data_IF_372511989250
#
_entry.id   IF_372511989250
#
_cell.length_a   1.000
_cell.length_b   1.000
_cell.length_c   1.000
_cell.angle_alpha   90.00
_cell.angle_beta   90.00
_cell.angle_gamma   90.00
#
_symmetry.space_group_name_H-M   'P 1'
#
loop_
_entity.id
_entity.type
_entity.pdbx_description
1 polymer ?
#
# COMPACT_ATOMS: atom_id res chain seq x y z
N UNK A 1 39.19 34.96 -38.74
CA UNK A 1 38.24 34.99 -39.76
C UNK A 1 37.80 36.12 -40.18
N UNK A 2 37.77 36.61 -41.72
CA UNK A 2 37.50 37.59 -42.92
C UNK A 2 36.89 38.76 -41.88
N UNK A 3 38.03 40.07 -41.56
CA UNK A 3 37.47 40.81 -41.25
C UNK A 3 37.53 42.25 -42.59
N UNK A 4 36.90 41.76 -43.41
CA UNK A 4 36.24 42.83 -44.43
C UNK A 4 34.71 43.82 -44.05
N UNK A 5 35.23 45.28 -43.71
CA UNK A 5 34.02 46.01 -43.27
C UNK A 5 33.06 45.46 -44.19
N UNK A 6 31.89 45.01 -43.55
CA UNK A 6 30.90 44.57 -44.07
C UNK A 6 29.91 45.57 -44.51
N UNK A 7 29.12 45.24 -45.84
CA UNK A 7 28.39 46.64 -46.05
C UNK A 7 27.34 46.49 -45.56
N UNK A 8 26.71 47.72 -44.91
CA UNK A 8 24.93 48.03 -44.11
C UNK A 8 24.09 46.80 -45.20
N UNK A 9 24.13 46.51 -45.94
CA UNK A 9 23.57 44.98 -46.73
C UNK A 9 24.10 43.87 -45.92
N UNK A 10 25.28 43.15 -45.83
CA UNK A 10 25.91 42.40 -45.40
C UNK A 10 25.45 42.33 -43.91
N UNK A 11 25.75 43.24 -43.05
CA UNK A 11 25.00 43.53 -41.78
C UNK A 11 23.98 43.02 -41.52
N UNK A 12 23.00 43.70 -41.94
CA UNK A 12 21.65 43.50 -42.39
C UNK A 12 21.19 42.03 -42.61
N UNK A 13 21.91 41.54 -43.31
CA UNK A 13 21.70 39.95 -43.85
C UNK A 13 22.01 38.90 -43.31
N UNK A 14 23.52 39.09 -42.22
CA UNK A 14 23.95 38.71 -41.40
C UNK A 14 22.97 38.81 -39.91
N UNK A 15 22.18 40.03 -39.51
CA UNK A 15 21.77 39.89 -38.39
C UNK A 15 20.44 39.25 -38.84
N UNK A 16 19.95 39.11 -39.63
CA UNK A 16 18.49 38.26 -40.56
C UNK A 16 18.81 37.10 -40.41
N UNK A 17 19.88 36.50 -40.60
CA UNK A 17 20.48 35.10 -40.51
C UNK A 17 20.54 34.78 -38.85
N UNK A 18 21.04 35.63 -38.33
CA UNK A 18 21.38 35.02 -36.93
C UNK A 18 19.78 35.02 -36.36
N UNK A 19 19.47 36.09 -36.30
CA UNK A 19 17.49 35.85 -35.86
C UNK A 19 16.95 35.06 -36.35
N UNK A 20 17.14 34.60 -37.48
CA UNK A 20 16.39 33.16 -38.05
C UNK A 20 16.72 32.03 -37.45
N UNK A 21 18.13 32.25 -37.75
CA UNK A 21 18.86 31.01 -36.83
C UNK A 21 18.44 30.89 -35.56
N UNK A 22 18.12 31.91 -34.70
CA UNK A 22 17.41 31.89 -33.00
C UNK A 22 16.27 31.79 -33.08
N UNK A 23 15.62 31.60 -34.18
CA UNK A 23 14.46 31.22 -34.05
C UNK A 23 13.70 29.63 -34.25
N UNK A 24 14.81 29.26 -35.40
CA UNK A 24 14.63 27.96 -35.62
C UNK A 24 15.02 27.11 -34.01
N UNK A 25 16.42 27.90 -33.80
CA UNK A 25 17.12 27.07 -32.28
C UNK A 25 15.86 27.34 -31.51
N UNK A 26 15.18 28.67 -31.32
CA UNK A 26 14.21 28.47 -30.07
C UNK A 26 12.53 27.59 -30.10
N UNK A 27 12.63 26.92 -31.51
CA UNK A 27 11.35 26.09 -31.63
C UNK A 27 11.92 24.73 -31.21
N UNK A 28 11.38 23.56 -30.33
CA UNK A 28 11.62 22.27 -29.69
C UNK A 28 11.33 21.38 -30.97
N UNK A 29 12.49 20.69 -31.31
CA UNK A 29 12.64 19.40 -32.18
C UNK A 29 11.10 18.93 -32.14
N UNK A 30 10.42 18.75 -32.88
CA UNK A 30 9.13 17.42 -32.64
C UNK A 30 9.62 16.01 -32.34
N UNK A 31 10.84 15.39 -32.81
CA UNK A 31 11.22 14.08 -31.99
C UNK A 31 11.19 14.45 -30.46
N UNK A 32 11.54 15.32 -30.13
CA UNK A 32 12.11 15.75 -28.82
C UNK A 32 10.50 15.64 -28.01
N UNK A 33 9.60 16.45 -28.59
CA UNK A 33 8.26 16.72 -28.15
C UNK A 33 7.65 15.43 -28.56
N UNK A 34 7.85 14.38 -29.05
CA UNK A 34 6.83 13.13 -28.86
C UNK A 34 7.62 12.24 -28.15
N UNK A 35 8.78 12.55 -27.70
CA UNK A 35 9.75 11.35 -26.90
C UNK A 35 8.51 11.73 -25.25
N UNK A 36 8.18 13.10 -25.02
CA UNK A 36 7.78 13.51 -24.15
C UNK A 36 6.11 12.77 -23.84
N UNK A 37 5.59 13.16 -25.01
CA UNK A 37 4.33 12.56 -25.07
C UNK A 37 3.98 11.05 -24.96
N UNK A 38 5.55 10.32 -25.35
CA UNK A 38 5.46 8.97 -24.92
C UNK A 38 5.96 8.67 -23.44
N UNK A 39 6.76 9.48 -23.01
CA UNK A 39 6.74 9.33 -21.06
C UNK A 39 5.65 9.47 -20.75
N UNK A 40 4.73 10.57 -21.17
CA UNK A 40 3.46 10.96 -20.29
C UNK A 40 2.54 9.36 -20.41
N UNK A 41 1.96 9.06 -21.69
CA UNK A 41 1.50 8.00 -22.22
C UNK A 41 1.91 6.64 -21.11
N UNK A 42 3.36 6.43 -20.94
CA UNK A 42 4.12 5.15 -20.22
C UNK A 42 3.63 5.55 -18.77
N UNK A 43 3.69 6.74 -18.25
CA UNK A 43 3.30 7.01 -16.89
C UNK A 43 1.89 6.96 -16.06
N UNK A 44 0.60 7.63 -17.26
CA UNK A 44 -0.15 7.79 -17.11
C UNK A 44 -0.88 5.63 -17.55
N UNK A 45 -0.50 4.89 -18.21
CA UNK A 45 -0.73 3.45 -18.05
C UNK A 45 0.11 2.95 -16.70
N UNK A 46 0.79 3.58 -15.80
CA UNK A 46 1.33 2.98 -14.71
C UNK A 46 0.77 3.67 -13.68
N UNK A 47 -0.02 4.90 -13.63
CA UNK A 47 -0.48 5.27 -12.50
C UNK A 47 -2.05 4.85 -12.62
N UNK A 48 -3.07 4.47 -13.96
CA UNK A 48 -4.22 3.89 -13.93
C UNK A 48 -3.94 2.26 -13.40
N UNK A 49 -2.90 1.32 -13.55
CA UNK A 49 -2.08 0.32 -13.11
C UNK A 49 -2.11 0.34 -11.65
N UNK A 50 -1.69 1.27 -11.02
CA UNK A 50 -1.65 1.43 -9.46
C UNK A 50 -2.83 2.18 -8.74
N UNK A 51 -3.34 2.94 -9.90
CA UNK A 51 -5.29 3.14 -9.13
C UNK A 51 -5.93 2.04 -8.89
N UNK A 52 -5.36 0.77 -9.66
CA UNK A 52 -6.62 -0.56 -9.84
C UNK A 52 -5.87 -1.35 -8.66
N UNK A 53 -4.40 -1.05 -8.50
CA UNK A 53 -3.82 -1.74 -7.15
C UNK A 53 -4.72 -1.40 -5.88
N UNK A 54 -4.32 -0.22 -5.92
CA UNK A 54 -4.42 0.67 -4.69
C UNK A 54 -6.15 0.32 -4.38
N UNK A 55 -7.12 0.46 -5.45
CA UNK A 55 -8.54 0.20 -4.80
C UNK A 55 -8.91 -0.95 -4.57
N UNK A 56 -8.19 -1.89 -5.06
CA UNK A 56 -8.62 -3.66 -4.28
C UNK A 56 -7.55 -3.58 -2.43
N UNK A 57 -6.41 -2.83 -2.64
CA UNK A 57 -5.91 -2.69 -1.46
C UNK A 57 -7.11 -1.84 -0.22
N UNK A 58 -7.69 -1.04 -0.35
CA UNK A 58 -8.03 -0.08 0.09
C UNK A 58 -9.48 -1.03 0.32
N UNK A 59 -10.00 -1.47 -0.66
CA UNK A 59 -11.35 -2.16 -0.41
C UNK A 59 -11.08 -3.51 0.43
N UNK A 60 -9.99 -4.13 0.35
CA UNK A 60 -9.54 -5.47 0.81
C UNK A 60 -9.41 -5.28 2.83
N UNK A 61 -8.78 -3.84 2.77
CA UNK A 61 -8.89 -3.27 3.89
C UNK A 61 -10.12 -2.79 4.44
N UNK A 62 -10.73 -2.45 4.09
CA UNK A 62 -12.20 -1.43 4.52
C UNK A 62 -12.71 -2.93 4.64
N UNK A 63 -13.22 -3.95 3.92
CA UNK A 63 -13.19 -5.74 4.01
C UNK A 63 -13.58 -6.04 5.60
N UNK A 64 -11.82 -6.35 5.93
CA UNK A 64 -11.54 -6.57 7.23
C UNK A 64 -11.36 -5.61 7.99
N UNK A 65 -11.83 -4.27 7.94
CA UNK A 65 -11.90 -3.82 8.98
C UNK A 65 -13.44 -3.72 9.41
N UNK A 66 -14.46 -4.13 8.18
CA UNK A 66 -15.85 -4.36 8.35
C UNK A 66 -15.87 -5.89 9.42
N UNK A 67 -15.10 -6.48 9.35
CA UNK A 67 -15.21 -8.16 9.77
C UNK A 67 -14.20 -8.19 11.54
N UNK A 68 -13.69 -6.39 11.65
CA UNK A 68 -12.27 -6.68 12.96
C UNK A 68 -12.47 -5.22 12.55
N UNK A 69 -12.87 -4.73 13.51
CA UNK A 69 -12.66 -2.67 13.80
C UNK A 69 -11.33 -3.02 14.78
N UNK A 70 -11.30 -3.96 15.62
CA UNK A 70 -10.23 -3.50 16.78
C UNK A 70 -8.69 -3.82 16.08
N UNK A 71 -8.69 -4.55 15.26
CA UNK A 71 -7.30 -4.46 14.69
C UNK A 71 -7.43 -3.86 13.39
N UNK A 72 -8.14 -3.89 12.57
CA UNK A 72 -8.01 -3.06 10.82
C UNK A 72 -8.35 -1.65 11.37
N UNK A 73 -9.22 -1.46 12.12
CA UNK A 73 -9.97 0.24 12.30
C UNK A 73 -9.22 1.60 12.00
N UNK A 74 -8.02 1.07 13.14
CA UNK A 74 -6.83 2.21 12.91
C UNK A 74 -6.10 2.30 11.30
N UNK A 75 -6.28 1.43 11.16
CA UNK A 75 -5.30 1.01 9.95
C UNK A 75 -6.00 1.95 8.74
N UNK A 76 -7.21 1.38 8.36
CA UNK A 76 -8.14 1.98 7.93
C UNK A 76 -8.78 3.93 8.08
N UNK A 77 -8.56 4.07 8.77
CA UNK A 77 -8.76 5.21 8.88
C UNK A 77 -7.45 6.28 8.23
N UNK A 78 -6.29 5.75 9.17
CA UNK A 78 -5.17 6.42 8.30
C UNK A 78 -4.68 6.05 6.85
N UNK A 79 -5.31 4.83 6.23
CA UNK A 79 -5.07 5.03 4.85
C UNK A 79 -6.46 5.48 3.95
N UNK A 80 -7.40 5.92 4.87
CA UNK A 80 -8.54 6.69 4.16
C UNK A 80 -8.23 7.92 4.57
N UNK A 81 -7.44 8.72 5.08
CA UNK A 81 -7.04 10.00 5.33
C UNK A 81 -6.27 10.20 4.62
N UNK A 82 -5.14 9.47 3.91
CA UNK A 82 -3.96 9.81 3.31
C UNK A 82 -4.64 9.48 1.72
N UNK A 83 -5.31 8.66 1.68
CA UNK A 83 -5.98 8.52 0.17
C UNK A 83 -7.20 9.80 0.42
N UNK A 84 -7.20 10.43 1.02
CA UNK A 84 -8.21 11.61 0.45
C UNK A 84 -7.49 12.67 0.16
N UNK A 85 -6.34 13.03 1.06
CA UNK A 85 -5.34 14.15 0.42
C UNK A 85 -4.46 13.61 -0.61
N UNK A 86 -4.05 12.87 -0.79
CA UNK A 86 -3.66 11.92 -2.25
C UNK A 86 -4.30 12.64 -3.35
N UNK A 87 -6.03 12.17 -3.43
CA UNK A 87 -6.86 12.48 -3.87
C UNK A 87 -7.05 14.37 -4.65
N UNK A 88 -7.12 14.92 -3.45
CA UNK A 88 -6.88 16.21 -3.49
C UNK A 88 -5.81 17.24 -4.41
N UNK A 89 -4.69 16.39 -4.04
CA UNK A 89 -3.38 17.05 -4.34
C UNK A 89 -3.07 16.11 -6.32
N UNK A 90 -3.96 15.25 -6.33
CA UNK A 90 -3.95 14.82 -7.62
C UNK A 90 -4.97 15.47 -8.71
N UNK A 91 -5.95 16.01 -8.24
CA UNK A 91 -7.01 16.81 -8.58
C UNK A 91 -6.29 18.04 -8.59
N UNK A 92 -5.40 18.85 -7.46
CA UNK A 92 -4.31 20.00 -7.42
C UNK A 92 -3.86 20.38 -9.00
N UNK A 93 -3.17 19.20 -9.50
CA UNK A 93 -2.33 18.70 -10.03
C UNK A 93 -2.87 18.37 -11.58
N UNK A 94 -3.83 17.92 -11.76
CA UNK A 94 -4.45 18.06 -13.09
C UNK A 94 -5.88 19.17 -13.54
N UNK A 95 -5.75 19.98 -12.26
CA UNK A 95 -6.36 21.36 -12.51
C UNK A 95 -4.97 22.53 -13.32
N UNK A 96 -3.99 22.30 -12.48
CA UNK A 96 -2.73 22.90 -13.36
C UNK A 96 -2.58 22.59 -15.11
N UNK A 97 -2.65 20.75 -14.77
CA UNK A 97 -2.64 20.58 -16.23
C UNK A 97 -3.89 21.19 -17.18
N UNK A 98 -5.14 20.87 -16.49
CA UNK A 98 -6.05 21.52 -17.86
C UNK A 98 -6.17 23.32 -17.90
N UNK A 99 -5.73 23.90 -16.95
CA UNK A 99 -5.49 25.27 -17.58
C UNK A 99 -4.68 25.77 -18.14
N UNK A 100 -3.19 24.91 -17.80
CA UNK A 100 -1.84 25.06 -18.76
C UNK A 100 -2.16 24.90 -20.21
N UNK A 101 -3.09 23.91 -20.20
CA UNK A 101 -3.04 23.52 -21.75
C UNK A 101 -4.62 24.04 -22.47
N UNK A 102 -5.46 24.54 -21.36
CA UNK A 102 -6.59 25.79 -21.84
C UNK A 102 -6.33 26.79 -22.66
N UNK A 103 -4.65 27.47 -22.12
CA UNK A 103 -4.34 28.93 -22.40
C UNK A 103 -3.37 28.41 -23.56
N UNK A 104 -3.27 27.15 -23.62
CA UNK A 104 -2.14 26.59 -25.22
C UNK A 104 -3.77 26.65 -26.33
N UNK A 105 -4.79 26.21 -26.02
CA UNK A 105 -5.65 26.12 -27.06
C UNK A 105 -6.32 27.86 -27.01
N UNK A 106 -6.36 28.57 -26.57
CA UNK A 106 -6.73 30.53 -26.50
C UNK A 106 -8.18 29.97 -26.31
N UNK A 107 -8.56 29.33 -25.17
CA UNK A 107 -9.87 29.37 -24.43
C UNK A 107 -9.34 30.09 -23.00
N UNK A 108 -10.58 30.78 -22.67
CA UNK A 108 -10.34 31.70 -22.02
C UNK A 108 -10.69 31.25 -20.51
N UNK A 109 -9.70 31.64 -19.37
CA UNK A 109 -9.21 31.16 -17.99
C UNK A 109 -10.80 30.94 -17.01
N UNK A 110 -11.33 31.93 -17.33
CA UNK A 110 -12.72 32.07 -16.96
C UNK A 110 -13.88 31.20 -17.12
N UNK A 111 -13.65 30.21 -18.30
CA UNK A 111 -15.12 29.55 -18.61
C UNK A 111 -14.77 27.95 -18.07
N UNK A 112 -16.35 27.40 -18.17
CA UNK A 112 -16.13 25.78 -18.30
C UNK A 112 -14.82 25.49 -19.15
N UNK A 113 -13.72 24.95 -18.38
CA UNK A 113 -12.73 24.13 -18.97
C UNK A 113 -13.80 22.64 -19.68
N UNK A 114 -13.38 22.68 -21.13
CA UNK A 114 -14.43 22.03 -21.72
C UNK A 114 -14.11 20.39 -21.06
N UNK A 115 -15.09 19.76 -21.19
CA UNK A 115 -16.03 18.24 -20.01
C UNK A 115 -15.22 17.66 -21.08
N UNK A 116 -14.69 17.99 -22.53
CA UNK A 116 -13.33 16.39 -22.65
C UNK A 116 -11.97 16.78 -22.54
N UNK A 117 -11.62 18.27 -21.99
CA UNK A 117 -10.13 18.10 -21.12
C UNK A 117 -10.45 18.28 -19.67
N UNK A 118 -11.05 18.55 -19.21
CA UNK A 118 -11.48 17.99 -17.32
C UNK A 118 -12.63 17.37 -17.28
N UNK A 119 -13.16 16.51 -16.40
CA UNK A 119 -14.72 16.15 -15.87
C UNK A 119 -14.11 15.36 -14.43
N UNK A 120 -14.91 15.72 -13.54
CA UNK A 120 -14.48 14.64 -12.74
C UNK A 120 -13.26 14.61 -11.63
N UNK A 121 -13.30 15.61 -11.80
CA UNK A 121 -11.75 16.03 -10.91
C UNK A 121 -10.35 15.72 -11.62
N UNK A 122 -10.18 14.93 -13.20
CA UNK A 122 -9.62 14.28 -13.68
C UNK A 122 -9.39 15.31 -14.89
N UNK A 123 -7.83 15.34 -15.52
CA UNK A 123 -7.79 15.40 -16.96
C UNK A 123 -7.72 14.41 -17.59
N UNK A 124 -8.70 14.38 -18.76
CA UNK A 124 -9.62 13.71 -19.68
C UNK A 124 -8.55 13.37 -20.75
N UNK A 125 -7.88 14.60 -21.50
CA UNK A 125 -6.80 14.22 -22.68
C UNK A 125 -5.75 14.13 -22.20
N UNK A 126 -5.47 12.80 -22.54
CA UNK A 126 -3.88 12.59 -22.62
C UNK A 126 -2.97 13.54 -23.88
N UNK A 127 -1.79 13.70 -24.36
CA UNK A 127 -0.85 14.71 -24.80
C UNK A 127 -1.31 13.36 -26.88
N UNK A 128 -1.85 12.40 -26.55
CA UNK A 128 -1.97 11.28 -27.63
C UNK A 128 -3.38 12.47 -28.23
N UNK A 129 -3.96 12.81 -27.93
CA UNK A 129 -5.11 13.68 -28.66
C UNK A 129 -4.45 14.56 -29.50
N UNK A 130 -5.14 14.80 -31.21
CA UNK A 130 -4.91 15.68 -32.04
C UNK A 130 -4.46 16.93 -31.83
N UNK A 131 -5.63 17.59 -30.97
CA UNK A 131 -5.66 18.63 -30.00
C UNK A 131 -4.91 19.02 -29.36
N UNK A 132 -4.19 18.22 -28.31
CA UNK A 132 -3.08 18.71 -27.84
C UNK A 132 -1.55 18.69 -28.79
N UNK A 133 -1.51 18.48 -29.66
CA UNK A 133 -0.40 18.57 -30.26
C UNK A 133 -0.24 19.98 -30.45
N UNK A 134 -1.05 20.90 -30.80
CA UNK A 134 -1.18 22.31 -31.19
C UNK A 134 -0.75 22.92 -29.68
N UNK A 135 0.83 23.87 -29.61
CA UNK A 135 1.22 24.06 -29.32
C UNK A 135 1.96 23.88 -27.88
N UNK A 136 2.23 22.66 -27.68
CA UNK A 136 3.06 21.71 -26.73
C UNK A 136 4.41 22.28 -26.63
N UNK A 137 5.00 22.94 -27.76
CA UNK A 137 6.43 23.39 -27.97
C UNK A 137 6.04 25.24 -27.07
N UNK A 138 4.71 25.52 -26.94
CA UNK A 138 4.88 26.77 -26.10
C UNK A 138 5.47 26.79 -24.55
N UNK A 139 6.24 27.13 -24.34
CA UNK A 139 7.26 27.51 -22.79
C UNK A 139 6.70 28.41 -22.41
N UNK A 140 6.17 29.84 -22.77
CA UNK A 140 5.57 30.98 -22.02
C UNK A 140 4.21 30.64 -21.04
N UNK A 141 3.29 29.53 -21.78
CA UNK A 141 1.98 29.29 -20.61
C UNK A 141 2.65 28.80 -19.58
N UNK A 142 3.46 27.90 -19.16
CA UNK A 142 3.34 27.15 -18.10
C UNK A 142 4.54 28.37 -17.34
N UNK A 143 5.69 29.10 -17.47
CA UNK A 143 6.53 30.03 -16.77
C UNK A 143 5.28 31.03 -16.55
N UNK A 144 3.88 31.12 -17.43
CA UNK A 144 3.49 32.60 -16.75
C UNK A 144 2.44 31.89 -15.85
N UNK A 145 2.22 30.48 -15.59
CA UNK A 145 1.26 29.99 -15.09
C UNK A 145 2.24 29.99 -13.16
N UNK A 146 2.87 28.69 -13.82
CA UNK A 146 3.51 28.53 -12.65
C UNK A 146 5.17 29.18 -11.96
N UNK A 147 5.41 30.10 -12.43
CA UNK A 147 6.65 30.39 -12.10
C UNK A 147 6.35 31.90 -11.70
N UNK A 148 5.76 32.89 -12.37
CA UNK A 148 5.34 34.13 -12.61
C UNK A 148 4.59 34.56 -10.99
N UNK A 149 4.90 34.98 -10.25
CA UNK A 149 3.51 35.51 -9.35
C UNK A 149 3.12 36.90 -9.60
N UNK A 150 1.93 36.62 -9.78
CA UNK A 150 0.89 37.54 -10.17
C UNK A 150 1.16 39.08 -9.76
N UNK A 151 1.69 39.94 -10.28
CA UNK A 151 2.14 41.32 -9.88
C UNK A 151 0.48 42.07 -9.45
N UNK A 152 -0.11 41.69 -9.43
CA UNK A 152 -1.58 41.98 -8.41
C UNK A 152 -2.46 40.84 -8.79
N UNK A 153 -3.07 40.59 -7.52
CA UNK A 153 -3.72 39.83 -7.65
C UNK A 153 -5.25 39.80 -8.08
N UNK A 154 -6.13 39.23 -9.04
CA UNK A 154 -7.21 39.32 -9.82
C UNK A 154 -7.89 39.01 -8.52
N UNK A 155 -9.82 39.69 -9.03
CA UNK A 155 -10.95 39.29 -7.79
C UNK A 155 -11.70 38.01 -7.96
N UNK A 156 -11.19 37.25 -8.88
CA UNK A 156 -11.28 36.01 -8.65
C UNK A 156 -10.47 35.31 -8.12
N UNK A 157 -9.44 35.90 -7.34
CA UNK A 157 -8.60 34.78 -6.66
C UNK A 157 -9.65 34.36 -5.63
N UNK A 158 -9.93 32.71 -5.32
CA UNK A 158 -10.25 32.19 -4.38
C UNK A 158 -9.93 32.85 -2.89
N UNK A 159 -10.91 32.76 -1.74
CA UNK A 159 -10.63 33.46 -0.55
C UNK A 159 -9.15 33.01 0.41
N UNK A 160 -9.18 31.82 -0.24
CA UNK A 160 -7.68 31.51 0.61
C UNK A 160 -6.43 31.65 -0.65
N UNK A 161 -6.63 32.82 -1.80
CA UNK A 161 -5.12 32.92 -2.38
C UNK A 161 -4.44 31.29 -3.13
N UNK A 162 -5.24 30.70 -3.78
CA UNK A 162 -4.63 29.57 -3.88
C UNK A 162 -4.54 30.22 -5.36
N UNK A 163 -2.92 30.15 -5.43
CA UNK A 163 -2.35 30.77 -7.06
C UNK A 163 -2.13 29.68 -7.12
N UNK A 164 -2.33 28.95 -8.76
CA UNK A 164 -1.89 28.05 -9.11
C UNK A 164 -0.04 27.95 -9.62
N UNK A 165 0.66 28.61 -8.49
CA UNK A 165 1.57 28.87 -8.83
C UNK A 165 2.77 27.36 -8.61
N UNK A 166 3.74 26.78 -8.65
CA UNK A 166 4.81 26.31 -8.93
C UNK A 166 5.28 26.03 -7.08
N UNK A 167 5.13 27.45 -6.44
CA UNK A 167 5.66 26.96 -4.62
C UNK A 167 4.72 26.79 -4.38
N UNK A 168 2.90 26.96 -4.80
CA UNK A 168 1.74 26.19 -3.56
C UNK A 168 1.69 24.74 -3.95
N UNK A 169 2.28 24.12 -5.33
CA UNK A 169 1.88 23.02 -5.60
C UNK A 169 3.17 22.23 -4.27
N UNK A 170 4.46 22.87 -4.81
CA UNK A 170 5.48 22.23 -3.63
C UNK A 170 4.93 22.02 -1.97
N UNK A 171 4.19 23.42 -1.63
CA UNK A 171 4.18 23.43 0.02
C UNK A 171 2.90 22.07 0.16
N UNK A 172 2.40 21.52 -0.55
CA UNK A 172 1.21 20.60 -0.78
C UNK A 172 2.04 19.24 -0.80
N UNK A 173 2.90 19.22 -1.07
CA UNK A 173 4.03 18.05 -1.77
C UNK A 173 4.58 18.04 -0.14
N UNK A 174 5.35 19.51 0.55
CA UNK A 174 6.00 18.71 1.53
C UNK A 174 4.90 18.30 2.44
N UNK A 175 3.58 19.22 2.57
CA UNK A 175 2.80 18.81 3.76
C UNK A 175 2.19 16.80 3.53
N UNK A 176 2.08 16.56 2.16
CA UNK A 176 1.57 15.29 2.41
C UNK A 176 2.77 14.24 2.26
N UNK A 177 4.13 14.70 2.07
CA UNK A 177 5.01 14.21 2.43
C UNK A 177 5.40 14.00 4.12
N UNK A 178 5.14 15.06 4.66
CA UNK A 178 5.15 14.97 6.24
C UNK A 178 3.99 14.64 6.93
N UNK A 179 2.94 13.89 6.04
CA UNK A 179 1.79 13.11 6.74
C UNK A 179 2.24 11.54 6.68
N UNK A 180 2.61 11.08 5.40
CA UNK A 180 2.85 9.74 4.80
C UNK A 180 3.85 9.18 6.28
N UNK A 181 5.01 10.16 6.00
CA UNK A 181 6.25 10.24 7.07
C UNK A 181 5.85 10.14 8.82
N UNK A 182 4.69 10.57 8.90
CA UNK A 182 3.89 10.70 10.10
C UNK A 182 3.24 9.28 10.70
N UNK A 183 2.67 8.83 9.72
CA UNK A 183 1.28 7.96 9.45
C UNK A 183 3.22 6.16 9.87
N UNK A 184 4.05 6.67 8.48
CA UNK A 184 4.69 5.37 8.38
C UNK A 184 6.25 5.37 9.59
N UNK A 185 6.39 6.39 10.05
CA UNK A 185 6.58 6.18 11.97
C UNK A 185 6.03 5.78 13.01
N UNK A 186 4.59 5.52 12.66
CA UNK A 186 3.88 4.89 13.90
C UNK A 186 4.51 2.83 13.45
N UNK A 187 4.55 2.66 12.32
CA UNK A 187 4.89 1.07 11.64
C UNK A 187 5.81 1.21 12.18
N UNK A 188 6.38 -0.59 12.62
CA UNK A 188 7.75 -0.87 12.75
C UNK A 188 8.44 -1.04 11.53
N UNK A 189 9.77 -1.27 11.58
CA UNK A 189 10.34 -1.54 10.58
C UNK A 189 10.09 -0.93 8.92
N UNK A 190 9.71 0.06 8.64
CA UNK A 190 9.88 1.59 8.08
C UNK A 190 10.91 2.22 7.70
N UNK A 191 12.13 1.88 8.41
CA UNK A 191 13.16 3.15 8.02
C UNK A 191 13.50 3.41 6.34
N UNK A 192 13.51 1.82 5.64
CA UNK A 192 14.02 2.38 4.11
C UNK A 192 12.52 2.91 3.52
N UNK A 193 12.19 2.35 3.87
CA UNK A 193 10.42 3.32 3.08
C UNK A 193 10.32 4.75 3.24
N UNK A 194 10.62 5.31 4.76
CA UNK A 194 11.17 6.68 5.21
C UNK A 194 11.86 7.24 4.42
N UNK A 195 13.44 6.59 4.23
CA UNK A 195 14.56 7.13 3.61
C UNK A 195 13.98 7.65 2.11
N UNK A 196 13.30 6.49 1.20
CA UNK A 196 13.32 6.13 -0.36
C UNK A 196 12.11 7.37 -0.44
N UNK A 197 11.00 7.68 0.62
CA UNK A 197 10.03 8.66 0.26
C UNK A 197 10.51 10.09 0.32
N UNK A 198 11.65 10.26 1.41
CA UNK A 198 12.08 11.48 1.74
C UNK A 198 13.10 11.85 0.35
N UNK A 199 13.63 11.08 0.14
CA UNK A 199 14.76 11.55 -1.46
C UNK A 199 13.42 11.48 -2.83
N UNK A 200 12.19 10.86 -2.49
CA UNK A 200 11.36 10.84 -3.45
C UNK A 200 10.52 12.43 -4.11
N UNK A 201 10.49 13.25 -2.54
CA UNK A 201 9.89 13.72 -2.23
C UNK A 201 10.56 15.23 -1.98
N UNK A 202 11.82 14.92 -2.18
CA UNK A 202 13.09 15.89 -1.83
C UNK A 202 12.62 17.41 -2.80
N UNK A 203 11.97 18.31 -2.35
CA UNK A 203 12.01 19.51 -2.60
C UNK A 203 12.78 20.85 -2.45
N UNK A 204 14.39 20.94 -2.84
CA UNK A 204 14.94 22.00 -2.40
C UNK A 204 14.66 23.15 -2.30
N UNK A 205 14.66 24.18 -1.21
CA UNK A 205 14.47 25.98 -1.31
C UNK A 205 15.27 26.64 -1.90
N UNK A 206 15.16 27.58 -2.23
CA UNK A 206 16.28 28.73 -2.23
C UNK A 206 17.01 28.97 -1.99
N UNK A 207 17.17 28.65 -0.31
CA UNK A 207 18.41 28.51 0.51
C UNK A 207 19.11 27.18 0.70
N UNK A 208 18.72 26.11 0.34
CA UNK A 208 19.33 25.14 0.41
C UNK A 208 20.20 24.44 -0.57
N UNK A 209 20.14 25.98 -2.22
CA UNK A 209 20.74 25.10 -3.14
C UNK A 209 21.36 26.64 -3.23
N UNK A 210 23.03 26.12 -3.44
CA UNK A 210 23.38 26.71 -3.47
C UNK A 210 23.90 27.87 -4.70
N UNK A 211 23.24 29.22 -4.39
CA UNK A 211 23.99 30.23 -5.01
C UNK A 211 23.64 31.22 -6.08
N UNK A 212 22.80 30.19 -7.01
CA UNK A 212 22.25 30.88 -8.12
C UNK A 212 20.45 30.54 -8.19
N UNK A 213 19.49 31.60 -8.15
CA UNK A 213 18.23 31.41 -8.13
C UNK A 213 17.12 30.89 -8.90
N UNK A 214 17.71 30.25 -10.00
CA UNK A 214 17.82 29.26 -10.75
C UNK A 214 17.87 27.39 -10.57
N UNK A 215 18.20 27.51 -8.80
CA UNK A 215 18.20 26.48 -7.77
C UNK A 215 17.12 25.87 -7.27
N UNK A 216 15.87 27.23 -7.46
CA UNK A 216 14.56 26.74 -7.09
C UNK A 216 13.95 25.43 -7.90
N UNK A 217 13.57 25.01 -6.90
CA UNK A 217 12.52 23.08 -7.95
C UNK A 217 11.70 23.76 -8.96
N UNK A 218 10.79 24.83 -8.42
CA UNK A 218 9.61 25.14 -9.55
C UNK A 218 10.53 26.00 -10.78
N UNK A 219 11.61 26.68 -10.19
CA UNK A 219 12.64 27.44 -11.48
C UNK A 219 12.68 26.27 -12.40
N UNK A 220 13.71 25.25 -12.13
CA UNK A 220 13.96 24.36 -12.60
C UNK A 220 13.29 23.30 -13.52
N UNK A 221 12.18 23.02 -12.76
CA UNK A 221 11.32 22.56 -13.67
C UNK A 221 9.98 23.10 -14.61
N UNK A 222 10.00 24.18 -13.79
CA UNK A 222 8.68 24.28 -15.53
C UNK A 222 9.23 25.80 -15.57
N UNK A 223 10.50 26.28 -15.30
CA UNK A 223 11.00 27.72 -16.07
C UNK A 223 11.39 27.61 -17.45
N UNK A 224 10.72 27.81 -18.31
CA UNK A 224 10.95 27.59 -19.96
C UNK A 224 11.17 26.52 -20.60
N UNK A 225 10.35 25.63 -19.80
CA UNK A 225 10.03 24.24 -19.76
C UNK A 225 8.84 24.25 -21.48
N UNK A 226 9.00 23.47 -22.09
CA UNK A 226 7.49 23.18 -22.84
C UNK A 226 6.67 22.53 -22.37
N UNK A 227 5.46 22.77 -22.56
CA UNK A 227 3.80 22.54 -22.09
C UNK A 227 4.26 20.85 -21.95
N UNK A 228 4.30 20.06 -22.87
CA UNK A 228 4.52 18.73 -23.24
C UNK A 228 5.78 18.41 -21.67
N UNK A 229 6.77 18.93 -22.28
CA UNK A 229 7.48 18.11 -20.73
C UNK A 229 6.90 18.83 -19.42
N UNK A 230 6.43 19.68 -19.31
CA UNK A 230 5.74 20.53 -17.66
C UNK A 230 4.49 18.72 -17.48
N UNK A 231 3.83 18.54 -18.47
CA UNK A 231 2.94 17.86 -18.34
C UNK A 231 2.96 16.60 -18.09
N UNK A 232 4.06 15.57 -18.46
CA UNK A 232 4.81 14.59 -18.21
C UNK A 232 5.31 14.39 -17.12
N UNK A 233 6.10 15.97 -16.20
CA UNK A 233 6.48 15.82 -15.10
C UNK A 233 5.93 15.79 -14.46
N UNK A 234 4.49 16.56 -14.26
CA UNK A 234 3.58 16.73 -13.50
C UNK A 234 2.26 15.19 -13.44
N UNK A 235 2.52 14.76 -14.68
CA UNK A 235 2.36 13.07 -14.33
C UNK A 235 3.10 12.20 -13.73
N UNK A 236 3.97 12.50 -13.84
CA UNK A 236 5.08 11.55 -13.07
C UNK A 236 5.14 11.66 -11.40
N UNK A 237 5.22 13.08 -11.13
CA UNK A 237 4.39 13.60 -9.58
C UNK A 237 2.99 12.50 -9.23
N UNK A 238 2.47 12.45 -10.09
CA UNK A 238 0.82 11.77 -9.81
C UNK A 238 1.11 10.47 -9.51
N UNK A 239 2.07 9.87 -10.44
CA UNK A 239 2.71 8.57 -10.64
C UNK A 239 2.77 8.26 -9.08
N UNK A 240 3.64 8.93 -8.73
CA UNK A 240 4.94 9.06 -7.41
C UNK A 240 3.70 9.07 -6.43
N UNK A 241 3.02 10.22 -6.28
CA UNK A 241 1.80 10.54 -4.93
C UNK A 241 1.38 9.21 -4.64
N UNK A 242 0.55 8.31 -5.95
CA UNK A 242 -0.47 7.06 -5.72
C UNK A 242 0.39 5.93 -5.36
N UNK A 243 1.97 5.74 -5.97
CA UNK A 243 3.05 4.79 -5.97
C UNK A 243 3.64 4.59 -3.97
N UNK A 244 3.41 5.74 -3.36
CA UNK A 244 3.55 6.20 -2.37
C UNK A 244 2.59 5.36 -1.15
N UNK A 245 1.29 6.06 -1.94
CA UNK A 245 0.04 5.74 -1.16
C UNK A 245 0.07 4.51 -1.14
N UNK A 246 0.20 3.54 -1.90
CA UNK A 246 -0.02 2.09 -2.00
C UNK A 246 0.75 1.19 -1.21
N UNK A 247 1.84 1.67 -1.46
CA UNK A 247 3.39 1.68 -0.76
C UNK A 247 3.30 1.87 0.96
N UNK A 248 2.40 2.59 1.31
CA UNK A 248 1.90 2.79 2.75
C UNK A 248 0.50 1.75 3.18
N UNK A 249 -0.20 1.81 1.98
CA UNK A 249 -1.75 0.91 2.45
C UNK A 249 -0.67 -0.73 2.75
N UNK A 250 -0.05 -0.62 1.48
CA UNK A 250 0.80 -2.62 1.83
C UNK A 250 1.41 -2.04 2.93
N UNK A 251 1.75 -1.41 3.90
CA UNK A 251 2.49 -1.70 5.05
C UNK A 251 1.37 -1.62 6.06
N UNK A 252 0.35 -0.79 5.90
CA UNK A 252 -0.33 -0.79 7.25
C UNK A 252 -1.41 -2.30 7.13
N UNK A 253 -1.11 -2.34 6.23
CA UNK A 253 -2.20 -4.23 5.82
C UNK A 253 -1.33 -5.30 6.22
N UNK A 254 0.42 -5.35 5.80
CA UNK A 254 1.09 -6.33 6.48
C UNK A 254 1.25 -5.86 7.70
N UNK A 255 1.53 -4.65 8.27
CA UNK A 255 1.51 -4.91 9.89
C UNK A 255 0.67 -5.56 10.77
N UNK A 256 -0.78 -4.95 10.17
CA UNK A 256 -1.91 -5.78 11.13
C UNK A 256 -1.98 -6.87 10.83
N UNK A 257 -1.47 -7.80 9.63
CA UNK A 257 -1.52 -8.74 9.54
C UNK A 257 -0.17 -9.92 10.38
N UNK A 258 1.16 -9.20 10.24
CA UNK A 258 1.61 -9.55 10.96
C UNK A 258 1.53 -9.39 12.54
N UNK A 259 0.76 -8.58 13.30
CA UNK A 259 0.45 -8.71 14.59
C UNK A 259 -0.47 -9.72 14.49
N UNK A 260 -1.08 -9.83 14.06
CA UNK A 260 -2.30 -10.83 14.11
C UNK A 260 -1.63 -12.35 14.04
N UNK A 261 -0.85 -12.71 13.76
CA UNK A 261 -0.43 -14.37 13.48
C UNK A 261 0.86 -14.52 14.08
N UNK A 262 1.33 -13.89 15.05
CA UNK A 262 1.96 -14.39 16.41
C UNK A 262 2.10 -14.94 17.11
N UNK A 263 2.88 -16.20 16.35
CA UNK A 263 3.04 -17.62 17.30
C UNK A 263 3.90 -17.52 18.11
N UNK A 264 3.44 -17.04 19.51
CA UNK A 264 4.25 -16.28 20.55
C UNK A 264 5.13 -17.67 21.72
N UNK A 265 4.21 -18.96 21.88
CA UNK A 265 5.03 -19.97 22.39
C UNK A 265 5.35 -20.75 21.25
N UNK A 266 6.77 -21.98 21.95
CA UNK A 266 6.86 -22.85 21.01
C UNK A 266 6.82 -24.11 21.96
N UNK A 267 6.18 -24.88 22.20
CA UNK A 267 6.28 -26.12 22.97
C UNK A 267 6.14 -27.08 22.01
N UNK A 268 7.45 -28.02 22.95
CA UNK A 268 7.51 -29.26 22.54
C UNK A 268 6.53 -30.18 22.85
N UNK A 269 5.92 -31.20 22.11
CA UNK A 269 5.12 -31.72 22.65
C UNK A 269 5.61 -33.97 21.75
N UNK A 270 5.28 -34.42 22.69
CA UNK A 270 5.48 -35.51 22.32
C UNK A 270 4.36 -36.36 22.46
N UNK A 271 3.76 -37.33 21.87
CA UNK A 271 2.64 -38.56 21.66
C UNK A 271 3.59 -39.90 21.43
N UNK A 272 3.75 -40.60 22.39
CA UNK A 272 4.02 -42.06 22.54
C UNK A 272 2.79 -42.66 21.34
N UNK A 273 3.64 -43.79 21.35
CA UNK A 273 2.94 -44.86 20.39
C UNK A 273 2.15 -46.24 21.17
N UNK A 274 2.56 -46.35 22.07
CA UNK A 274 2.19 -46.87 23.33
C UNK A 274 2.95 -46.20 24.65
N UNK A 275 1.64 -46.71 25.55
CA UNK A 275 2.45 -46.14 27.00
C UNK A 275 2.57 -47.69 27.93
N UNK A 276 2.86 -48.72 27.22
CA UNK A 276 3.08 -49.50 28.22
C UNK A 276 4.18 -50.81 27.06
N UNK A 277 5.41 -50.85 27.45
CA UNK A 277 6.35 -51.62 26.84
C UNK A 277 6.98 -52.04 27.48
N UNK A 278 7.46 -53.50 26.91
CA UNK A 278 7.94 -54.64 28.20
C UNK A 278 9.48 -54.10 28.23
N UNK A 279 10.47 -54.93 28.87
CA UNK A 279 11.70 -54.66 29.83
C UNK A 279 12.30 -55.45 28.11
N UNK A 280 13.08 -54.44 27.16
CA UNK A 280 14.09 -55.02 26.40
C UNK A 280 13.22 -55.04 24.98
N UNK A 281 11.81 -54.17 24.60
CA UNK A 281 11.46 -53.74 23.79
C UNK A 281 11.64 -52.53 23.40
N UNK A 282 11.76 -51.79 22.33
CA UNK A 282 11.75 -50.81 22.19
C UNK A 282 10.31 -49.69 21.90
N UNK A 283 10.79 -48.77 22.48
CA UNK A 283 9.82 -47.30 22.45
C UNK A 283 10.10 -45.91 21.86
N UNK A 284 9.38 -46.51 21.26
CA UNK A 284 8.66 -45.22 19.75
C UNK A 284 7.34 -44.38 20.87
N UNK A 285 7.94 -42.87 20.12
CA UNK A 285 6.92 -41.55 20.32
C UNK A 285 7.50 -41.03 19.32
N UNK A 286 6.26 -39.91 18.47
CA UNK A 286 6.35 -38.90 17.89
C UNK A 286 6.46 -38.13 18.98
N UNK A 287 7.73 -36.90 18.18
CA UNK A 287 8.09 -35.91 19.04
C UNK A 287 7.22 -34.49 18.09
N UNK A 288 7.08 -33.38 18.38
CA UNK A 288 6.44 -32.00 17.25
C UNK A 288 6.83 -31.29 18.58
N UNK A 289 6.90 -30.24 17.32
CA UNK A 289 7.28 -28.87 18.03
C UNK A 289 5.82 -28.11 17.32
N UNK A 290 5.43 -27.86 18.09
CA UNK A 290 3.68 -27.04 18.24
C UNK A 290 4.30 -25.92 18.60
N UNK A 291 4.05 -24.60 17.93
CA UNK A 291 3.78 -23.11 17.47
C UNK A 291 2.40 -22.43 18.05
N UNK A 292 2.34 -21.96 18.68
CA UNK A 292 0.64 -21.31 19.88
C UNK A 292 0.51 -19.93 19.78
N UNK A 293 -0.46 -19.36 19.78
CA UNK A 293 -0.83 -18.08 19.80
C UNK A 293 -1.40 -18.31 21.66
N UNK A 294 -0.73 -17.62 22.62
CA UNK A 294 -1.62 -17.75 23.87
C UNK A 294 -2.65 -16.64 23.87
N UNK A 295 -2.52 -15.11 22.96
CA UNK A 295 -3.45 -14.41 22.82
C UNK A 295 -5.32 -14.84 22.70
N UNK A 296 -4.80 -15.74 21.60
CA UNK A 296 -6.21 -16.22 20.62
C UNK A 296 -6.46 -18.17 21.35
N UNK A 297 -6.71 -18.46 22.80
CA UNK A 297 -6.88 -19.49 22.97
C UNK A 297 -7.88 -20.26 22.15
N UNK A 298 -7.40 -21.59 21.87
CA UNK A 298 -8.67 -22.61 21.22
C UNK A 298 -9.93 -22.90 22.05
N UNK A 299 -11.11 -23.11 21.16
CA UNK A 299 -12.17 -23.68 21.92
C UNK A 299 -11.81 -25.14 21.56
N UNK A 300 -11.55 -26.13 22.82
CA UNK A 300 -11.62 -27.90 22.56
C UNK A 300 -13.00 -28.25 23.04
N UNK A 301 -14.15 -29.20 22.04
CA UNK A 301 -15.00 -29.51 22.79
C UNK A 301 -14.89 -31.11 22.81
N UNK A 302 -14.80 -31.81 23.20
CA UNK A 302 -15.28 -33.57 23.67
C UNK A 302 -16.24 -33.69 23.70
N UNK A 303 -16.09 -34.82 22.34
CA UNK A 303 -17.43 -35.87 22.52
C UNK A 303 -17.68 -36.73 23.90
N UNK A 304 -19.26 -36.50 24.41
CA UNK A 304 -19.15 -37.98 25.54
C UNK A 304 -18.49 -39.24 24.99
N UNK A 305 -19.22 -39.90 26.10
CA UNK A 305 -18.90 -41.60 25.53
C UNK A 305 -20.09 -42.08 24.29
N UNK A 306 -19.50 -42.56 22.99
CA UNK A 306 -20.20 -42.61 22.00
C UNK A 306 -21.23 -41.61 21.09
N UNK A 307 -20.63 -40.75 21.53
CA UNK A 307 -20.50 -39.68 20.34
C UNK A 307 -18.86 -39.63 19.48
N UNK A 308 -19.55 -39.68 17.96
CA UNK A 308 -18.66 -39.69 16.86
C UNK A 308 -18.29 -38.31 16.61
N UNK A 309 -17.20 -38.41 15.71
CA UNK A 309 -16.65 -37.46 14.52
C UNK A 309 -17.49 -37.64 13.52
N UNK A 310 -18.59 -36.53 13.10
CA UNK A 310 -18.82 -36.82 11.68
C UNK A 310 -18.23 -36.13 10.56
N UNK A 311 -17.66 -36.34 9.58
CA UNK A 311 -16.53 -36.61 9.02
C UNK A 311 -17.57 -34.97 7.57
N UNK A 312 -18.53 -34.83 7.56
CA UNK A 312 -19.31 -34.13 6.52
C UNK A 312 -19.65 -32.73 7.27
N UNK A 313 -20.17 -32.74 8.64
CA UNK A 313 -20.17 -31.18 9.28
C UNK A 313 -18.94 -30.74 9.57
N UNK A 314 -18.14 -31.86 10.16
CA UNK A 314 -16.57 -31.64 10.46
C UNK A 314 -16.93 -31.16 12.04
N UNK A 315 -18.10 -31.92 12.49
CA UNK A 315 -19.07 -31.16 14.38
C UNK A 315 -18.62 -32.80 14.90
N UNK A 316 -19.16 -32.24 16.48
CA UNK A 316 -19.39 -33.72 16.75
C UNK A 316 -21.04 -33.94 17.12
N UNK A 317 -21.51 -34.85 16.52
CA UNK A 317 -22.93 -35.37 16.55
C UNK A 317 -23.40 -35.55 17.74
N UNK A 318 -23.61 -34.98 18.92
CA UNK A 318 -24.12 -35.14 20.45
C UNK A 318 -23.61 -34.05 21.22
N UNK A 319 -23.95 -34.06 22.56
CA UNK A 319 -23.49 -33.77 23.95
C UNK A 319 -21.94 -33.86 23.56
N UNK A 320 -21.39 -32.52 24.01
CA UNK A 320 -20.38 -32.42 23.92
C UNK A 320 -19.83 -31.62 25.33
N UNK A 321 -18.42 -31.71 25.80
CA UNK A 321 -17.89 -31.03 27.17
C UNK A 321 -16.87 -30.09 26.63
N UNK A 322 -16.89 -28.51 26.63
CA UNK A 322 -16.38 -27.66 26.67
C UNK A 322 -15.17 -27.70 27.36
N UNK A 323 -13.39 -28.56 27.07
CA UNK A 323 -12.63 -28.43 28.22
C UNK A 323 -11.93 -26.88 28.22
N UNK A 324 -12.06 -26.35 29.73
CA UNK A 324 -11.35 -24.97 30.30
C UNK A 324 -9.97 -24.80 29.51
N UNK A 325 -9.56 -24.47 28.57
CA UNK A 325 -8.06 -24.27 28.18
C UNK A 325 -7.72 -22.98 29.11
N UNK A 326 -6.16 -23.28 29.53
CA UNK A 326 -5.08 -22.73 30.27
C UNK A 326 -4.23 -22.49 29.30
N UNK A 327 -4.53 -21.08 28.56
CA UNK A 327 -4.03 -21.00 26.80
C UNK A 327 -4.47 -21.86 25.85
N UNK A 328 -2.97 -22.88 26.02
CA UNK A 328 -2.44 -23.82 24.90
C UNK A 328 -3.26 -25.20 25.46
N UNK A 329 -3.02 -25.39 26.87
CA UNK A 329 -3.18 -26.81 27.17
C UNK A 329 -4.79 -27.14 28.07
N UNK A 330 -5.70 -27.86 27.40
CA UNK A 330 -6.91 -28.43 27.90
C UNK A 330 -6.24 -29.63 29.03
N UNK A 331 -6.18 -29.24 30.00
CA UNK A 331 -6.14 -30.31 31.34
C UNK A 331 -7.32 -30.92 31.68
N UNK A 332 -7.22 -32.17 30.43
CA UNK A 332 -8.43 -33.46 30.42
C UNK A 332 -8.42 -33.99 31.63
N UNK A 333 -9.06 -34.23 32.63
CA UNK A 333 -8.89 -35.17 33.83
C UNK A 333 -10.72 -35.90 33.78
N UNK A 334 -10.63 -37.24 33.31
CA UNK A 334 -11.93 -37.97 33.14
C UNK A 334 -11.85 -38.77 34.24
N UNK A 335 -12.94 -39.59 34.83
CA UNK A 335 -12.76 -40.95 35.59
C UNK A 335 -12.99 -41.75 34.90
N UNK A 336 -12.07 -42.50 35.09
CA UNK A 336 -12.12 -43.88 33.72
C UNK A 336 -12.92 -45.14 34.10
N UNK A 337 -13.82 -44.81 33.50
CA UNK A 337 -15.01 -45.82 33.46
C UNK A 337 -14.87 -47.30 33.30
N UNK A 338 -15.81 -48.60 32.62
CA UNK A 338 -15.86 -49.76 32.75
C UNK A 338 -14.28 -49.88 32.30
N UNK A 339 -14.05 -51.03 32.43
CA UNK A 339 -12.77 -52.08 31.95
C UNK A 339 -12.71 -51.95 30.76
N UNK A 340 -11.23 -51.99 29.73
CA UNK A 340 -11.82 -52.18 28.80
C UNK A 340 -11.30 -51.33 27.67
N UNK A 341 -10.90 -51.27 26.42
CA UNK A 341 -10.50 -50.36 25.52
C UNK A 341 -11.53 -49.08 25.32
N UNK A 342 -11.07 -47.57 25.56
CA UNK A 342 -12.31 -46.59 25.72
C UNK A 342 -11.66 -45.60 24.59
N UNK A 343 -12.34 -44.88 23.09
CA UNK A 343 -11.83 -44.22 22.68
C UNK A 343 -12.61 -42.49 22.81
N UNK A 344 -12.38 -41.78 22.87
CA UNK A 344 -13.02 -40.57 22.55
C UNK A 344 -12.28 -39.50 21.53
N UNK A 345 -13.50 -38.92 20.98
CA UNK A 345 -13.71 -37.95 19.62
C UNK A 345 -13.75 -36.86 19.73
N UNK A 346 -13.02 -35.78 19.86
CA UNK A 346 -12.89 -34.14 20.24
C UNK A 346 -12.51 -33.24 18.66
N UNK A 347 -13.00 -32.12 18.40
CA UNK A 347 -13.13 -30.99 17.85
C UNK A 347 -12.19 -29.81 18.20
N UNK A 348 -11.12 -29.35 17.82
CA UNK A 348 -10.14 -27.90 18.11
C UNK A 348 -10.81 -26.95 16.84
N UNK A 349 -11.76 -25.89 17.86
CA UNK A 349 -11.66 -25.30 16.59
C UNK A 349 -10.99 -23.64 17.21
N UNK A 350 -10.07 -23.63 16.23
CA UNK A 350 -9.44 -22.27 16.06
C UNK A 350 -9.76 -21.57 14.85
N UNK A 351 -10.02 -20.31 16.20
CA UNK A 351 -10.08 -19.40 14.53
C UNK A 351 -9.12 -18.09 14.72
N UNK A 352 -8.32 -18.41 13.62
CA UNK A 352 -7.16 -17.17 13.59
C UNK A 352 -7.85 -15.78 12.66
N UNK A 353 -6.96 -15.31 13.47
CA UNK A 353 -7.42 -13.38 14.00
C UNK A 353 -8.01 -12.88 12.04
N UNK A 354 -8.55 -12.75 11.38
CA UNK A 354 -8.95 -12.70 9.96
C UNK A 354 -9.30 -13.57 8.95
N UNK A 355 -9.07 -15.02 9.61
CA UNK A 355 -9.47 -16.23 8.73
C UNK A 355 -10.72 -17.17 9.19
N UNK A 356 -10.79 -17.80 8.51
CA UNK A 356 -12.14 -18.77 8.51
C UNK A 356 -11.76 -19.91 10.21
N UNK A 357 -13.00 -19.98 10.41
CA UNK A 357 -12.60 -21.28 11.59
C UNK A 357 -12.59 -22.25 11.29
N UNK A 358 -11.42 -22.24 11.85
CA UNK A 358 -10.62 -23.85 11.00
C UNK A 358 -10.83 -25.08 12.68
N UNK A 359 -11.57 -26.27 12.06
CA UNK A 359 -11.98 -27.53 12.72
C UNK A 359 -10.71 -28.19 12.70
N UNK A 360 -9.89 -29.39 13.79
CA UNK A 360 -9.23 -30.16 13.42
C UNK A 360 -9.89 -30.76 14.73
N UNK A 361 -9.98 -32.19 14.01
CA UNK A 361 -10.23 -33.22 14.88
C UNK A 361 -9.18 -33.73 15.98
N UNK A 362 -9.32 -34.53 17.08
CA UNK A 362 -8.46 -35.64 17.52
C UNK A 362 -9.00 -36.67 17.77
N UNK A 363 -8.35 -37.68 18.41
CA UNK A 363 -8.42 -38.95 18.86
C UNK A 363 -7.81 -39.14 20.25
N UNK A 364 -8.55 -39.45 21.27
CA UNK A 364 -7.96 -39.89 22.55
C UNK A 364 -8.28 -41.73 22.77
N UNK A 365 -7.29 -42.47 22.69
CA UNK A 365 -7.35 -43.88 23.06
C UNK A 365 -6.86 -44.31 24.30
N UNK A 366 -7.17 -44.95 25.16
CA UNK A 366 -6.90 -45.31 26.55
C UNK A 366 -7.41 -46.54 26.87
N UNK A 367 -6.58 -47.36 27.67
CA UNK A 367 -6.89 -48.70 27.92
C UNK A 367 -6.94 -48.47 29.80
N UNK A 368 -8.38 -49.25 30.03
CA UNK A 368 -8.41 -49.15 31.72
C UNK A 368 -8.57 -50.74 32.27
N UNK A 369 -7.67 -51.01 32.97
CA UNK A 369 -6.91 -52.44 33.15
C UNK A 369 -7.27 -52.33 34.74
N UNK A 370 -7.63 -53.19 35.17
CA UNK A 370 -8.05 -53.74 36.96
C UNK A 370 -6.88 -53.65 37.21
N UNK A 371 -6.68 -52.94 38.86
CA UNK A 371 -5.43 -53.38 39.38
C UNK A 371 -5.38 -54.96 39.57
N UNK A 372 -4.17 -55.14 39.44
CA UNK A 372 -3.46 -56.69 39.52
C UNK A 372 -3.53 -56.90 41.33
N UNK A 373 -4.72 -58.07 41.83
CA UNK A 373 -4.32 -57.90 43.09
C UNK A 373 -3.74 -59.40 43.19
N UNK A 374 -2.49 -59.83 43.64
CA UNK A 374 -2.19 -61.28 43.77
C UNK A 374 -2.24 -61.86 45.24
N UNK A 375 -3.74 -62.67 45.22
CA UNK A 375 -3.93 -62.96 46.69
C UNK A 375 -3.34 -64.67 46.39
N UNK A 376 -1.76 -64.59 47.36
CA UNK A 376 -1.78 -65.87 47.08
C UNK A 376 -1.86 -66.12 49.21
N UNK A 377 -2.45 -67.18 48.83
CA UNK A 377 -2.92 -67.89 50.63
C UNK A 377 -1.35 -68.33 50.63
N UNK A 378 -0.61 -68.41 52.05
CA UNK A 378 0.67 -68.15 52.15
C UNK A 378 0.56 -70.08 52.83
N UNK A 379 -0.65 -70.54 52.96
CA UNK A 379 -0.73 -72.23 52.67
C UNK A 379 -1.28 -72.99 51.73
N UNK A 380 -1.07 -72.41 50.36
CA UNK A 380 -1.25 -72.80 49.39
C UNK A 380 -0.61 -73.22 48.10
N UNK A 381 0.78 -72.42 48.81
CA UNK A 381 2.11 -72.53 48.26
C UNK A 381 2.62 -73.79 48.69
N UNK A 382 2.37 -74.94 48.21
CA UNK A 382 2.90 -76.16 48.58
C UNK A 382 3.91 -76.39 47.20
#
# INVERSE_FOLDING_TARGET
MSGGKETGRQKMIGMMYLVLTALLAMNVSKEVVNAFVTIDQGQRKTLEAIDGKLSTQLQALATNAGENAELYGAANISAKSVHSKATELIEHIDLIKAKTFAISIGAPLEGEIPAEVYANGKFLIGLDSVRTLVGIDNYDNNTNLMVKEPANPTVEDNPDGNNYTGTVLRDKLVEYRKQIIGELQKIKRTETLVLNMEQTFDFPTAEEAKGTGEEQWVVKNFYHVPLAASTAMLTTLQSQIRSAESDLVDKLYTDVEGESLKFNALRGASIPLSTTVTQGGDFEADVFMAAFDDANPPEVRLGNIGVRFDSTTMDLDGEYEIIPMEGVTGKLKIPAGGLGAQTRDGVIYFKPVGGELRKEPFYLDYLVLAPQLIVSPTKMNV
#
